data_IF_384603348372
#
_entry.id   IF_384603348372
#
_cell.length_a   1.000
_cell.length_b   1.000
_cell.length_c   1.000
_cell.angle_alpha   90.00
_cell.angle_beta   90.00
_cell.angle_gamma   90.00
#
_symmetry.space_group_name_H-M   'P 1'
#
loop_
_entity.id
_entity.type
_entity.pdbx_description
1 polymer ?
#
# COMPACT_ATOMS: atom_id res chain seq x y z
N UNK A 1 -19.85 22.57 -1.30
CA UNK A 1 -20.02 21.60 -2.53
C UNK A 1 -18.74 21.15 -2.94
N UNK A 2 -18.62 19.89 -2.62
CA UNK A 2 -16.68 19.83 -3.27
C UNK A 2 -16.75 20.03 -4.31
N UNK A 3 -15.98 20.73 -5.68
CA UNK A 3 -16.01 20.65 -7.31
C UNK A 3 -15.51 19.19 -7.74
N UNK A 4 -16.12 18.49 -8.82
CA UNK A 4 -16.33 17.28 -9.19
C UNK A 4 -14.67 17.19 -9.78
N UNK A 5 -13.91 18.28 -9.74
CA UNK A 5 -12.50 17.49 -10.38
C UNK A 5 -11.37 17.55 -9.32
N UNK A 6 -12.13 17.37 -7.67
CA UNK A 6 -10.93 16.83 -6.58
C UNK A 6 -12.24 15.61 -6.18
N UNK A 7 -13.14 15.33 -6.93
CA UNK A 7 -13.90 13.69 -6.62
C UNK A 7 -13.32 12.41 -7.21
N UNK A 8 -12.51 11.86 -5.75
CA UNK A 8 -12.35 10.09 -6.23
C UNK A 8 -12.76 9.33 -7.73
N UNK A 9 -14.12 9.52 -7.44
CA UNK A 9 -15.55 8.56 -7.84
C UNK A 9 -15.83 9.28 -9.04
N UNK A 10 -15.90 8.90 -10.04
CA UNK A 10 -16.91 9.49 -11.24
C UNK A 10 -18.48 8.07 -11.12
N UNK A 11 -19.58 9.07 -10.84
CA UNK A 11 -20.38 8.70 -10.94
C UNK A 11 -21.51 8.90 -12.48
N UNK A 12 -21.44 7.86 -13.08
CA UNK A 12 -22.33 7.42 -14.04
C UNK A 12 -23.40 6.68 -14.47
N UNK A 13 -24.54 6.49 -14.82
CA UNK A 13 -25.12 5.41 -15.11
C UNK A 13 -25.53 4.82 -13.44
N UNK A 14 -25.63 5.59 -12.61
CA UNK A 14 -25.41 4.59 -11.56
C UNK A 14 -24.17 3.66 -10.72
N UNK A 15 -23.29 3.82 -11.84
CA UNK A 15 -22.38 2.86 -11.66
C UNK A 15 -20.94 4.40 -11.22
N UNK A 16 -20.47 3.71 -10.44
CA UNK A 16 -19.47 4.04 -9.21
C UNK A 16 -17.73 3.79 -9.90
N UNK A 17 -17.61 4.61 -10.35
CA UNK A 17 -15.91 4.46 -11.06
C UNK A 17 -14.81 5.00 -10.35
N UNK A 18 -13.62 4.31 -9.92
CA UNK A 18 -12.61 4.73 -9.58
C UNK A 18 -12.30 5.87 -10.81
N UNK A 19 -11.65 7.25 -10.35
CA UNK A 19 -10.91 7.83 -11.46
C UNK A 19 -9.39 7.38 -11.08
N UNK A 20 -9.27 6.40 -12.51
CA UNK A 20 -7.86 5.48 -12.06
C UNK A 20 -6.98 6.75 -12.68
N UNK A 21 -5.45 6.94 -12.21
CA UNK A 21 -4.18 7.34 -12.12
C UNK A 21 -3.42 6.25 -12.91
N UNK A 22 -2.88 6.91 -13.85
CA UNK A 22 -1.82 5.57 -14.51
C UNK A 22 -0.44 5.90 -13.44
N UNK A 23 -0.47 5.41 -12.59
CA UNK A 23 1.36 5.49 -11.70
C UNK A 23 1.36 4.27 -12.17
N UNK A 24 2.81 4.23 -12.40
CA UNK A 24 3.67 2.79 -12.38
C UNK A 24 4.44 2.69 -10.81
N UNK A 25 3.98 1.69 -10.26
CA UNK A 25 4.87 0.87 -9.11
C UNK A 25 3.98 1.84 -7.79
N UNK A 26 4.42 1.79 -6.87
CA UNK A 26 3.81 2.00 -5.58
C UNK A 26 5.30 2.87 -4.78
N UNK A 27 5.15 4.49 -4.72
CA UNK A 27 6.28 4.89 -3.87
C UNK A 27 6.14 4.86 -2.06
N UNK A 28 5.04 4.37 -1.96
CA UNK A 28 4.66 4.22 0.02
C UNK A 28 6.23 3.30 0.48
N UNK A 29 6.11 2.63 -0.50
CA UNK A 29 7.22 1.17 0.10
C UNK A 29 8.48 1.09 0.17
N UNK A 30 8.95 2.28 -0.46
CA UNK A 30 10.30 2.81 -0.64
C UNK A 30 10.40 3.88 0.07
N UNK A 31 9.77 4.63 0.87
CA UNK A 31 9.40 5.99 1.60
C UNK A 31 9.05 5.83 3.59
N UNK A 32 8.23 4.70 3.43
CA UNK A 32 7.56 4.34 4.70
C UNK A 32 7.03 3.20 5.39
N UNK A 33 7.96 3.21 6.55
CA UNK A 33 8.04 1.92 7.25
C UNK A 33 6.83 1.82 8.31
N UNK A 34 5.54 1.30 8.61
CA UNK A 34 4.47 1.01 8.91
C UNK A 34 4.49 -0.26 10.22
N UNK A 35 4.51 0.29 11.38
CA UNK A 35 4.66 -0.35 12.64
C UNK A 35 3.05 -0.49 13.25
N UNK A 36 2.62 -1.99 13.61
CA UNK A 36 1.44 -1.83 14.08
C UNK A 36 1.83 -1.88 15.57
N UNK A 37 0.13 -1.78 16.30
CA UNK A 37 0.47 -1.34 17.90
C UNK A 37 1.25 -2.43 18.70
N UNK A 38 0.93 -3.70 17.57
CA UNK A 38 1.68 -5.20 18.89
C UNK A 38 3.41 -5.54 18.13
N UNK A 39 3.92 -4.25 17.63
CA UNK A 39 5.14 -4.01 16.70
C UNK A 39 5.41 -4.79 15.66
N UNK A 40 3.87 -5.47 14.64
CA UNK A 40 4.68 -5.72 13.45
C UNK A 40 4.43 -4.90 12.88
N UNK A 41 5.57 -4.98 11.82
CA UNK A 41 6.14 -4.37 10.43
C UNK A 41 5.49 -4.97 9.53
N UNK A 42 4.67 -4.17 9.16
CA UNK A 42 3.55 -4.29 7.52
C UNK A 42 3.77 -3.73 6.18
N UNK A 43 3.23 -3.98 5.71
CA UNK A 43 3.81 -3.57 3.87
C UNK A 43 3.56 -2.25 3.73
N UNK A 44 2.19 -1.62 4.15
CA UNK A 44 1.64 -0.26 4.29
C UNK A 44 0.23 -0.05 5.21
N UNK A 45 -0.33 1.15 5.00
CA UNK A 45 -1.21 2.04 5.69
C UNK A 45 -2.94 1.19 5.39
N UNK A 46 -2.44 0.52 4.03
CA UNK A 46 -3.98 -0.18 3.39
C UNK A 46 -3.85 -1.52 4.12
N UNK A 47 -2.42 -2.14 4.84
CA UNK A 47 -2.42 -3.63 5.31
C UNK A 47 -3.76 -3.35 6.98
N UNK A 48 -4.55 -2.74 6.89
CA UNK A 48 -5.12 -2.28 8.41
C UNK A 48 -5.42 -3.51 9.51
N UNK A 49 -5.31 -4.82 8.51
CA UNK A 49 -5.37 -6.14 9.32
C UNK A 49 -4.34 -6.88 9.45
N UNK A 50 -2.65 -6.55 8.87
CA UNK A 50 -1.76 -7.02 9.44
C UNK A 50 -1.40 -8.39 8.07
N UNK A 51 -2.19 -8.58 7.39
CA UNK A 51 -1.94 -9.51 6.38
C UNK A 51 -0.65 -9.75 6.12
N UNK A 52 -0.53 -8.91 5.66
CA UNK A 52 1.36 -8.91 4.96
C UNK A 52 2.24 -8.46 6.13
N UNK A 53 2.39 -9.10 7.57
CA UNK A 53 3.88 -8.98 7.80
C UNK A 53 4.50 -9.35 7.43
N UNK A 54 5.96 -8.62 7.85
CA UNK A 54 7.37 -8.77 7.37
C UNK A 54 7.93 -9.23 8.62
N UNK A 55 7.59 -9.19 10.14
CA UNK A 55 8.13 -9.36 11.13
C UNK A 55 7.83 -8.57 12.31
N UNK A 56 8.17 -8.71 13.85
CA UNK A 56 8.08 -8.23 15.31
C UNK A 56 9.14 -7.68 15.28
N UNK A 57 9.31 -6.48 15.36
CA UNK A 57 10.40 -5.02 16.33
C UNK A 57 11.23 -5.72 17.50
N UNK A 58 9.93 -6.39 18.38
CA UNK A 58 10.43 -7.36 19.46
C UNK A 58 11.56 -8.16 19.46
N UNK A 59 11.27 -9.10 18.13
CA UNK A 59 12.21 -10.00 17.29
C UNK A 59 13.39 -9.40 16.88
N UNK A 60 13.55 -8.26 16.45
CA UNK A 60 14.51 -8.15 15.18
C UNK A 60 14.61 -6.31 15.06
N UNK A 61 15.25 -6.16 14.80
CA UNK A 61 15.54 -4.58 14.28
C UNK A 61 14.71 -3.88 13.26
N UNK A 62 14.31 -2.70 13.06
CA UNK A 62 13.39 -2.30 11.70
C UNK A 62 14.16 -2.28 10.66
N UNK A 63 15.55 -2.18 10.72
CA UNK A 63 17.06 -1.98 9.60
C UNK A 63 16.89 -3.51 8.99
N UNK A 64 16.71 -4.76 9.90
CA UNK A 64 16.75 -6.04 9.39
C UNK A 64 15.73 -6.54 8.55
N UNK A 65 14.40 -5.87 9.07
CA UNK A 65 12.95 -6.21 8.58
C UNK A 65 12.67 -5.27 7.45
N UNK A 66 13.30 -4.15 7.34
CA UNK A 66 13.12 -3.17 5.81
C UNK A 66 13.78 -3.85 5.17
N UNK A 67 14.80 -4.12 5.51
CA UNK A 67 15.83 -4.79 3.84
C UNK A 67 15.83 -6.40 3.95
N UNK A 68 14.67 -7.06 4.40
CA UNK A 68 14.59 -8.51 4.47
C UNK A 68 13.75 -8.96 2.92
N UNK A 69 14.73 -10.36 2.51
CA UNK A 69 14.08 -10.48 1.38
C UNK A 69 12.50 -10.05 1.27
N UNK A 70 11.68 -10.60 2.05
CA UNK A 70 10.17 -10.55 1.91
C UNK A 70 9.93 -9.29 1.80
N UNK A 71 10.46 -7.84 2.39
CA UNK A 71 9.99 -6.72 2.16
C UNK A 71 10.36 -6.30 0.69
N UNK A 72 11.88 -6.75 0.32
CA UNK A 72 12.46 -6.58 -1.64
C UNK A 72 11.49 -7.59 -2.16
N UNK A 73 11.16 -8.30 -2.22
CA UNK A 73 9.67 -9.00 -2.96
C UNK A 73 8.92 -8.62 -2.70
N UNK A 74 7.96 -8.00 -2.11
CA UNK A 74 6.80 -7.02 -2.40
C UNK A 74 7.28 -5.70 -3.01
N UNK A 75 8.20 -5.31 -2.41
CA UNK A 75 8.38 -4.14 -3.42
C UNK A 75 8.66 -4.11 -4.78
N UNK A 76 9.52 -5.52 -4.97
CA UNK A 76 9.60 -6.02 -6.82
C UNK A 76 8.41 -6.00 -7.11
N UNK A 77 7.39 -6.64 -6.85
CA UNK A 77 6.22 -7.36 -7.88
C UNK A 77 5.76 -6.10 -7.76
N UNK A 78 5.32 -5.15 -6.79
CA UNK A 78 4.45 -4.02 -7.11
C UNK A 78 5.05 -2.91 -8.06
N UNK A 79 6.18 -3.21 -7.88
CA UNK A 79 7.02 -2.19 -9.12
C UNK A 79 6.96 -2.69 -10.81
N UNK A 80 6.58 -4.00 -10.43
CA UNK A 80 5.77 -4.91 -11.95
C UNK A 80 4.28 -4.69 -11.86
N UNK A 81 3.70 -3.58 -11.64
CA UNK A 81 2.48 -3.86 -11.55
C UNK A 81 1.40 -5.12 -10.68
N UNK A 82 2.08 -5.95 -10.04
CA UNK A 82 1.70 -6.99 -9.30
C UNK A 82 0.88 -6.79 -7.56
N UNK A 83 0.04 -6.38 -8.21
CA UNK A 83 -0.93 -5.63 -7.18
C UNK A 83 -1.50 -6.60 -6.10
N UNK A 84 -1.34 -6.24 -4.97
CA UNK A 84 -2.35 -6.62 -3.80
C UNK A 84 -3.61 -6.92 -3.55
N UNK A 85 -4.50 -7.29 -2.79
CA UNK A 85 -5.44 -7.00 -2.53
C UNK A 85 -5.72 -5.41 -1.89
N UNK A 86 -5.21 -5.26 -1.14
CA UNK A 86 -5.14 -3.94 -0.21
C UNK A 86 -4.91 -2.89 -1.26
N UNK A 87 -3.92 -2.72 -2.35
CA UNK A 87 -3.52 -2.15 -3.09
C UNK A 87 -4.94 -1.34 -4.51
N UNK A 88 -6.02 -2.29 -4.39
CA UNK A 88 -6.93 -2.20 -5.11
C UNK A 88 -7.45 -0.97 -4.76
N UNK A 89 -7.86 -0.44 -3.62
CA UNK A 89 -8.80 0.88 -3.24
C UNK A 89 -7.39 2.17 -2.39
N UNK A 90 -5.98 1.76 -3.20
CA UNK A 90 -5.01 2.91 -2.72
C UNK A 90 -5.21 4.23 -3.37
N UNK A 91 -5.36 5.21 -3.03
CA UNK A 91 -5.21 6.53 -3.56
C UNK A 91 -4.29 7.17 -4.05
N UNK A 92 -2.76 5.88 -3.75
CA UNK A 92 -1.67 6.67 -3.81
C UNK A 92 -0.83 5.78 -5.23
N UNK A 93 -0.73 4.33 -4.92
CA UNK A 93 0.33 3.62 -5.72
C UNK A 93 -1.11 2.70 -6.41
N UNK A 94 -1.06 2.50 -7.39
CA UNK A 94 -2.12 1.14 -8.39
C UNK A 94 -1.08 1.16 -9.51
#
# INVERSE_FOLDING_TARGET
QIPEKYNRYKISNNKIEIKKRNIRGCPELYKNCIITQDGNVVLCCMDKKGKYSIGNVNNSTVNALWHSSQFNEYRTNLNNNELLDICHNCPVGR
#
